data_IF_834882389798
#
_entry.id   IF_834882389798
#
_cell.length_a   1.000
_cell.length_b   1.000
_cell.length_c   1.000
_cell.angle_alpha   90.00
_cell.angle_beta   90.00
_cell.angle_gamma   90.00
#
_symmetry.space_group_name_H-M   'P 1'
#
loop_
_entity.id
_entity.type
_entity.pdbx_description
1 polymer ?
#
# COMPACT_ATOMS: atom_id res chain seq x y z
N UNK A 1 -3.47 7.62 -6.50
CA UNK A 1 -4.44 7.29 -4.90
C UNK A 1 -3.47 6.17 -4.34
N UNK A 2 -2.74 6.04 -3.13
CA UNK A 2 -2.37 4.75 -2.55
C UNK A 2 -3.04 4.09 -1.75
N UNK A 3 -2.79 2.84 -1.85
CA UNK A 3 -3.77 1.96 -0.66
C UNK A 3 -3.19 0.24 -0.91
N UNK A 4 -3.10 -0.25 -0.09
CA UNK A 4 -2.88 -1.76 0.13
C UNK A 4 -3.82 -2.30 0.89
N UNK A 5 -4.04 -3.32 0.58
CA UNK A 5 -4.78 -4.48 1.32
C UNK A 5 -4.50 -5.94 1.02
N UNK A 6 -4.81 -6.16 2.45
CA UNK A 6 -3.81 -7.73 2.11
C UNK A 6 -4.50 -8.45 3.55
N UNK A 7 -4.93 -9.78 3.35
CA UNK A 7 -4.80 -10.88 4.13
C UNK A 7 -4.40 -11.97 3.99
N UNK A 8 -3.27 -12.34 4.56
CA UNK A 8 -2.75 -13.70 5.18
C UNK A 8 -3.73 -14.81 6.02
N UNK A 9 -4.61 -13.85 6.75
CA UNK A 9 -5.46 -14.85 7.64
C UNK A 9 -4.69 -15.00 9.18
N UNK A 10 -5.38 -15.60 9.87
CA UNK A 10 -4.95 -15.66 11.86
C UNK A 10 -3.33 -16.57 11.99
N UNK A 11 -4.13 -17.83 11.25
CA UNK A 11 -3.31 -19.27 11.53
C UNK A 11 -2.27 -19.44 10.19
N UNK A 12 -1.30 -18.80 9.47
CA UNK A 12 -0.55 -19.01 8.73
C UNK A 12 0.87 -18.62 9.51
N UNK A 13 1.54 -19.55 9.31
CA UNK A 13 3.19 -19.75 9.77
C UNK A 13 3.92 -18.54 9.95
N UNK A 14 3.35 -17.40 9.29
CA UNK A 14 4.52 -16.34 9.12
C UNK A 14 3.45 -15.06 10.20
N UNK A 15 2.26 -15.11 10.41
CA UNK A 15 1.54 -14.65 11.17
C UNK A 15 1.70 -13.73 12.25
N UNK A 16 2.89 -13.97 13.02
CA UNK A 16 3.80 -13.15 13.89
C UNK A 16 4.50 -12.15 12.53
N UNK A 17 4.56 -12.17 11.42
CA UNK A 17 5.25 -10.97 10.48
C UNK A 17 4.00 -9.83 10.25
N UNK A 18 2.96 -11.04 10.14
CA UNK A 18 1.51 -10.08 9.66
C UNK A 18 0.17 -10.98 9.18
N UNK A 19 -0.88 -10.37 9.77
CA UNK A 19 -1.83 -11.60 9.40
C UNK A 19 -2.80 -10.41 8.48
N UNK A 20 -3.18 -9.31 8.55
CA UNK A 20 -4.09 -8.10 7.91
C UNK A 20 -2.54 -7.07 7.73
N UNK A 21 -3.51 -6.29 6.52
CA UNK A 21 -2.81 -4.70 6.62
C UNK A 21 -4.10 -4.32 5.80
N UNK A 22 -4.58 -3.05 5.74
CA UNK A 22 -4.97 -2.45 5.55
C UNK A 22 -4.79 -0.94 5.44
N UNK A 23 -4.05 -0.25 4.40
CA UNK A 23 -3.61 1.11 4.32
C UNK A 23 -4.58 2.02 2.95
N UNK A 24 -5.52 3.07 3.42
CA UNK A 24 -5.85 3.84 3.04
C UNK A 24 -5.50 4.93 2.59
N UNK A 25 -5.04 5.57 1.45
CA UNK A 25 -5.00 7.13 1.77
C UNK A 25 -5.69 8.15 0.68
N UNK A 26 -6.48 8.94 0.36
CA UNK A 26 -7.38 9.49 0.26
C UNK A 26 -7.05 11.17 -0.24
N UNK A 27 -6.76 11.71 -1.62
CA UNK A 27 -6.23 12.57 -1.44
C UNK A 27 -7.04 13.75 -2.65
N UNK A 28 -6.94 14.72 -2.05
CA UNK A 28 -7.95 15.98 -1.83
C UNK A 28 -7.01 16.84 -3.39
N UNK A 29 -7.43 17.09 -4.48
CA UNK A 29 -5.97 18.16 -5.23
C UNK A 29 -6.84 19.37 -5.98
N UNK A 30 -7.11 20.26 -5.60
CA UNK A 30 -7.17 21.56 -5.91
C UNK A 30 -6.70 21.70 -6.66
N UNK A 31 -6.86 22.01 -8.19
CA UNK A 31 -5.46 22.77 -9.04
C UNK A 31 -5.99 23.42 -9.99
N UNK A 32 -5.56 24.59 -10.33
CA UNK A 32 -5.31 25.93 -11.03
C UNK A 32 -4.47 25.97 -12.22
N UNK A 33 -4.44 26.35 -13.45
CA UNK A 33 -4.31 25.65 -14.73
C UNK A 33 -4.49 27.08 -15.53
N UNK A 34 -3.53 27.24 -16.36
CA UNK A 34 -3.43 28.57 -17.71
C UNK A 34 -2.54 27.67 -18.78
N UNK A 35 -3.60 28.57 -20.01
CA UNK A 35 -2.88 27.80 -20.64
C UNK A 35 -2.06 29.28 -21.87
N UNK A 36 -1.01 28.98 -22.04
CA UNK A 36 -0.05 30.73 -22.92
C UNK A 36 -0.11 30.28 -24.29
N UNK A 37 -0.26 31.46 -24.95
CA UNK A 37 -0.03 31.00 -26.58
C UNK A 37 -0.89 29.63 -27.23
N UNK A 38 -1.98 29.45 -26.67
CA UNK A 38 -2.62 28.55 -27.32
C UNK A 38 -2.24 27.43 -27.43
N UNK A 39 -0.64 27.00 -27.03
CA UNK A 39 0.30 25.71 -26.89
C UNK A 39 0.83 25.12 -25.74
N UNK A 40 1.29 26.16 -25.02
CA UNK A 40 1.11 25.69 -23.71
C UNK A 40 0.71 25.99 -22.13
N UNK A 41 0.09 24.67 -21.77
CA UNK A 41 -0.25 24.96 -20.68
C UNK A 41 0.44 24.44 -19.07
N UNK A 42 0.09 25.20 -18.30
CA UNK A 42 1.34 25.03 -16.92
C UNK A 42 0.19 24.79 -15.83
N UNK A 43 0.14 23.93 -14.87
CA UNK A 43 -0.83 23.90 -13.59
C UNK A 43 -0.38 23.89 -12.65
N UNK A 44 -0.75 24.09 -11.40
CA UNK A 44 -0.30 24.33 -10.30
C UNK A 44 -1.72 23.51 -8.93
N UNK A 45 -1.02 22.80 -8.20
CA UNK A 45 -2.30 22.04 -7.43
C UNK A 45 -1.64 21.81 -6.11
N UNK A 46 -2.85 22.09 -4.73
CA UNK A 46 -1.80 21.25 -3.94
C UNK A 46 -2.95 19.89 -3.29
N UNK A 47 -2.19 19.09 -2.75
CA UNK A 47 -2.36 17.82 -2.54
C UNK A 47 -2.82 17.85 -0.93
N UNK A 48 -3.94 17.32 -0.96
CA UNK A 48 -4.78 17.29 0.77
C UNK A 48 -5.09 15.61 0.57
N UNK A 49 -4.12 15.59 1.52
CA UNK A 49 -4.12 13.74 1.85
C UNK A 49 -4.28 13.54 3.72
N UNK A 50 -5.54 12.29 3.29
CA UNK A 50 -5.61 11.83 4.64
C UNK A 50 -5.90 10.22 4.63
N UNK A 51 -5.99 9.46 5.43
CA UNK A 51 -6.10 8.02 5.39
C UNK A 51 -6.06 7.07 6.71
N UNK A 52 -6.21 6.16 6.63
CA UNK A 52 -6.33 5.26 7.78
C UNK A 52 -5.48 4.05 7.60
N UNK A 53 -4.87 3.24 8.69
CA UNK A 53 -4.16 2.63 9.16
C UNK A 53 -4.47 1.40 9.90
N UNK A 54 -4.65 -0.01 9.46
CA UNK A 54 -5.13 -0.61 9.94
C UNK A 54 -4.27 -2.36 9.98
N UNK A 55 -3.36 -2.63 10.90
CA UNK A 55 -2.22 -3.87 10.97
C UNK A 55 -2.74 -4.76 12.01
N UNK A 56 -2.69 -5.85 11.99
CA UNK A 56 -2.80 -6.80 12.53
C UNK A 56 -1.89 -8.03 12.57
N UNK A 57 -0.90 -8.33 13.13
CA UNK A 57 -0.04 -9.64 13.46
C UNK A 57 -0.48 -10.29 14.67
N UNK A 58 0.23 -11.59 14.59
CA UNK A 58 0.61 -12.40 15.91
C UNK A 58 1.70 -11.93 17.10
N UNK A 59 1.57 -11.96 18.17
CA UNK A 59 2.24 -11.34 19.23
C UNK A 59 3.27 -12.58 19.52
N UNK A 60 3.46 -13.91 19.10
CA UNK A 60 4.06 -15.05 18.85
C UNK A 60 4.04 -15.90 17.69
N UNK A 61 4.57 -16.59 17.18
CA UNK A 61 5.23 -17.30 15.74
C UNK A 61 3.73 -18.12 16.33
N UNK A 62 2.96 -18.45 15.35
CA UNK A 62 2.06 -19.84 14.83
C UNK A 62 2.41 -20.72 14.87
N UNK A 63 1.92 -22.06 15.56
CA UNK A 63 2.14 -23.26 15.26
C UNK A 63 2.05 -23.76 16.71
N UNK A 64 1.79 -25.21 16.90
CA UNK A 64 2.19 -26.30 17.97
C UNK A 64 2.96 -26.11 18.71
N UNK A 65 4.40 -25.96 18.44
CA UNK A 65 5.59 -26.08 18.81
C UNK A 65 5.57 -24.90 19.74
N UNK A 66 4.97 -24.21 19.38
CA UNK A 66 5.26 -22.74 20.34
C UNK A 66 4.13 -22.93 21.40
N UNK A 67 2.60 -23.24 21.21
CA UNK A 67 2.20 -23.18 22.38
C UNK A 67 2.69 -24.27 23.20
N UNK A 68 2.68 -25.26 22.78
CA UNK A 68 3.46 -26.62 23.80
C UNK A 68 4.73 -26.17 24.37
N UNK A 69 5.66 -25.08 23.56
CA UNK A 69 6.81 -24.53 24.67
C UNK A 69 6.20 -23.23 25.09
N UNK A 70 4.83 -22.61 25.18
CA UNK A 70 4.41 -21.66 26.14
C UNK A 70 3.72 -22.73 27.52
N UNK A 71 3.09 -23.43 26.71
CA UNK A 71 2.18 -24.37 28.30
C UNK A 71 2.99 -25.41 28.69
N UNK A 72 4.82 -25.33 28.48
CA UNK A 72 5.82 -26.06 29.25
C UNK A 72 6.61 -24.99 30.07
N UNK A 73 6.25 -23.34 29.31
CA UNK A 73 7.08 -22.79 30.55
C UNK A 73 5.87 -22.18 32.08
N UNK A 74 4.84 -22.21 31.53
CA UNK A 74 3.71 -22.26 32.44
C UNK A 74 3.73 -23.41 33.38
N UNK A 75 3.96 -25.02 33.46
CA UNK A 75 4.03 -25.97 34.26
C UNK A 75 5.27 -25.48 35.04
N UNK A 76 6.47 -25.34 34.30
CA UNK A 76 7.71 -24.64 35.16
C UNK A 76 7.66 -23.63 36.40
N UNK A 77 6.64 -22.87 35.38
CA UNK A 77 6.10 -21.47 36.92
C UNK A 77 5.24 -22.10 37.95
N UNK A 78 5.01 -22.88 37.97
CA UNK A 78 4.01 -24.26 38.75
C UNK A 78 2.40 -23.34 38.13
N UNK A 79 2.30 -23.39 37.16
CA UNK A 79 1.64 -22.62 36.80
C UNK A 79 0.55 -24.27 35.30
N UNK A 80 0.63 -25.06 36.01
CA UNK A 80 0.36 -26.38 34.58
C UNK A 80 -1.02 -26.34 34.77
N UNK A 81 -1.86 -26.05 35.73
CA UNK A 81 -3.28 -26.14 35.50
C UNK A 81 -3.64 -25.68 34.20
N UNK A 82 -3.00 -24.14 34.01
CA UNK A 82 -3.62 -23.70 32.76
C UNK A 82 -2.56 -24.38 31.21
N UNK A 83 -1.38 -24.86 31.26
CA UNK A 83 -0.99 -25.32 30.14
C UNK A 83 -1.79 -26.59 29.34
N UNK A 84 -2.80 -27.48 29.61
CA UNK A 84 -3.61 -27.74 28.70
C UNK A 84 -4.39 -26.51 27.30
N UNK A 85 -4.85 -25.67 28.32
CA UNK A 85 -5.48 -24.66 27.33
C UNK A 85 -4.65 -23.88 26.01
N UNK A 86 -3.49 -23.93 26.11
CA UNK A 86 -2.25 -23.62 25.56
C UNK A 86 -2.13 -25.22 24.31
N UNK A 87 -2.18 -26.27 24.47
CA UNK A 87 -1.52 -27.37 23.94
C UNK A 87 -3.45 -27.73 23.35
N UNK A 88 -4.51 -27.32 23.28
CA UNK A 88 -5.35 -27.66 23.40
C UNK A 88 -5.69 -26.31 21.54
N UNK A 89 -5.12 -25.22 22.25
CA UNK A 89 -4.91 -24.13 20.95
C UNK A 89 -4.42 -24.55 19.43
N UNK A 90 -3.59 -25.55 19.57
CA UNK A 90 -3.10 -26.42 18.58
C UNK A 90 -1.73 -25.75 17.89
N UNK A 91 -2.64 -25.61 16.54
CA UNK A 91 -1.84 -24.58 15.97
C UNK A 91 -2.36 -23.03 15.44
N UNK A 92 -3.13 -22.76 16.21
CA UNK A 92 -3.54 -21.32 16.37
C UNK A 92 -3.01 -20.09 16.68
N UNK A 93 -3.06 -18.45 16.74
CA UNK A 93 -2.61 -18.20 17.07
C UNK A 93 -3.12 -17.39 18.16
N UNK A 94 -2.46 -17.62 19.33
CA UNK A 94 -2.89 -17.34 20.78
C UNK A 94 -3.60 -15.69 21.20
N UNK A 95 -2.45 -15.24 20.68
CA UNK A 95 -3.12 -13.65 20.85
C UNK A 95 -2.41 -12.84 19.58
N UNK A 96 -3.33 -12.19 18.93
CA UNK A 96 -3.07 -10.94 17.94
C UNK A 96 -3.03 -9.61 18.51
N UNK A 97 -2.20 -8.93 18.39
CA UNK A 97 -2.13 -7.12 18.29
C UNK A 97 -2.50 -6.45 17.14
N UNK A 98 -3.38 -5.73 17.10
CA UNK A 98 -4.58 -5.05 16.01
C UNK A 98 -3.99 -3.50 16.37
N UNK A 99 -3.28 -2.69 15.24
CA UNK A 99 -3.16 -1.66 15.15
C UNK A 99 -3.88 -0.46 14.40
N UNK A 100 -4.40 0.19 14.88
CA UNK A 100 -5.47 0.89 14.36
C UNK A 100 -5.61 2.55 14.35
N UNK A 101 -5.31 3.51 13.13
CA UNK A 101 -5.05 4.75 13.79
C UNK A 101 -6.13 5.23 12.29
N UNK A 102 -5.77 7.00 12.45
CA UNK A 102 -6.32 8.01 11.90
C UNK A 102 -4.57 9.00 11.15
N UNK A 103 -4.65 8.84 9.83
CA UNK A 103 -3.52 9.81 9.61
C UNK A 103 -3.62 10.87 9.62
N UNK A 104 -3.26 12.09 10.13
CA UNK A 104 -3.38 13.22 10.13
C UNK A 104 -3.27 14.27 8.86
N UNK A 105 -4.36 15.01 8.68
CA UNK A 105 -4.17 15.56 7.03
C UNK A 105 -2.43 15.99 6.62
N UNK A 106 -2.01 15.99 5.52
CA UNK A 106 -0.67 16.22 4.80
C UNK A 106 -1.08 16.60 3.52
N UNK A 107 -0.34 18.06 3.66
CA UNK A 107 0.40 18.86 2.31
C UNK A 107 1.22 18.44 1.60
N UNK A 108 0.90 18.80 0.27
CA UNK A 108 1.90 18.47 -0.62
C UNK A 108 1.27 19.24 -1.69
N UNK A 109 2.27 19.65 -2.79
CA UNK A 109 2.05 19.97 -4.21
C UNK A 109 2.06 19.07 -5.78
N UNK A 110 1.25 19.44 -6.64
CA UNK A 110 1.53 19.09 -8.09
C UNK A 110 2.18 20.36 -9.03
N UNK A 111 2.90 19.80 -9.62
CA UNK A 111 2.50 20.84 -10.89
C UNK A 111 2.83 20.36 -12.04
N UNK A 112 1.89 20.53 -12.97
CA UNK A 112 1.78 19.86 -14.12
C UNK A 112 2.33 20.75 -15.53
N UNK A 113 3.05 20.63 -16.91
CA UNK A 113 3.03 21.29 -18.34
C UNK A 113 2.81 20.49 -19.05
N UNK A 114 1.99 21.04 -19.80
CA UNK A 114 1.35 20.62 -21.15
C UNK A 114 1.81 21.11 -22.47
N UNK A 115 2.37 21.05 -23.78
CA UNK A 115 3.10 21.58 -24.52
C UNK A 115 2.73 21.31 -26.22
N UNK A 116 1.37 21.98 -26.25
CA UNK A 116 1.27 21.20 -27.74
C UNK A 116 2.39 21.63 -28.66
N UNK A 117 3.34 21.43 -28.78
CA UNK A 117 4.58 21.39 -30.09
C UNK A 117 3.85 21.73 -31.57
N UNK A 118 3.08 20.84 -32.28
CA UNK A 118 2.64 21.19 -33.09
C UNK A 118 1.26 20.44 -32.81
N UNK A 119 0.57 20.37 -33.90
CA UNK A 119 -1.31 19.69 -34.15
C UNK A 119 -0.92 18.34 -33.77
N UNK A 120 0.10 17.60 -33.89
CA UNK A 120 0.36 16.57 -33.57
C UNK A 120 1.35 15.59 -32.83
N UNK A 121 1.91 16.99 -31.97
CA UNK A 121 2.86 16.51 -30.96
C UNK A 121 2.64 17.09 -29.84
N UNK A 122 2.43 16.48 -28.87
CA UNK A 122 2.07 17.30 -27.41
C UNK A 122 3.06 16.58 -26.71
N UNK A 123 3.69 17.60 -25.75
CA UNK A 123 4.41 16.69 -24.42
C UNK A 123 4.20 17.47 -22.92
N UNK A 124 4.11 16.22 -22.32
CA UNK A 124 3.60 16.26 -20.75
C UNK A 124 4.58 16.18 -19.76
N UNK A 125 4.46 17.03 -18.84
CA UNK A 125 5.80 16.43 -17.81
C UNK A 125 4.84 17.27 -16.22
N UNK A 126 5.16 16.32 -15.30
CA UNK A 126 4.20 16.44 -13.93
C UNK A 126 5.15 15.90 -12.61
N UNK A 127 5.16 16.58 -12.14
CA UNK A 127 5.61 16.74 -10.54
C UNK A 127 4.87 16.74 -9.31
N UNK A 128 4.74 15.48 -8.75
CA UNK A 128 4.33 15.55 -6.97
C UNK A 128 4.62 15.15 -5.92
N UNK A 129 5.17 16.13 -4.91
CA UNK A 129 5.63 16.22 -4.20
C UNK A 129 5.59 14.96 -2.96
N UNK A 130 6.51 14.84 -2.17
CA UNK A 130 6.73 13.83 -1.13
C UNK A 130 5.45 14.23 -0.10
N UNK A 131 4.89 12.89 0.25
CA UNK A 131 3.90 13.61 1.49
C UNK A 131 4.01 12.66 2.62
N UNK A 132 4.23 12.97 3.46
CA UNK A 132 4.16 12.27 4.94
C UNK A 132 2.66 11.96 5.53
N UNK A 133 2.23 10.65 5.60
CA UNK A 133 1.14 10.30 6.45
C UNK A 133 1.73 10.02 8.08
N UNK A 134 0.84 10.75 9.20
CA UNK A 134 1.28 10.69 10.37
C UNK A 134 0.33 9.89 11.30
N UNK A 135 0.23 9.03 12.20
CA UNK A 135 -0.73 8.86 12.91
C UNK A 135 -0.20 9.13 14.11
N UNK A 136 -0.99 9.66 14.67
CA UNK A 136 -0.28 10.41 15.83
C UNK A 136 -1.31 9.89 17.24
N UNK A 137 -2.49 9.41 17.21
CA UNK A 137 -3.08 8.93 18.20
C UNK A 137 -3.85 7.56 17.75
N UNK A 138 -2.91 6.67 16.90
CA UNK A 138 -3.68 5.17 16.91
C UNK A 138 -3.77 4.71 18.20
N UNK A 139 -4.64 3.28 18.39
CA UNK A 139 -5.13 2.66 19.00
C UNK A 139 -4.39 0.87 18.83
N UNK A 140 -3.45 0.54 20.11
CA UNK A 140 -3.70 -0.79 20.12
C UNK A 140 -4.60 -1.48 20.88
N UNK A 141 -5.11 -2.79 20.15
CA UNK A 141 -5.90 -3.73 21.09
C UNK A 141 -5.19 -5.32 20.61
N UNK A 142 -5.43 -6.08 21.59
CA UNK A 142 -5.12 -7.57 21.92
C UNK A 142 -6.49 -8.34 21.94
N UNK A 143 -5.84 -9.29 20.56
CA UNK A 143 -7.10 -10.41 20.51
C UNK A 143 -6.64 -11.14 20.75
N UNK A 144 -7.43 -12.22 21.51
CA UNK A 144 -6.97 -13.60 22.29
C UNK A 144 -7.81 -15.05 21.71
N UNK A 145 -7.23 -15.82 21.72
CA UNK A 145 -7.81 -17.12 21.15
C UNK A 145 -9.07 -17.61 22.22
N UNK A 146 -8.82 -17.17 23.21
CA UNK A 146 -10.05 -17.26 24.46
C UNK A 146 -9.87 -16.42 25.86
N UNK A 147 -10.50 -15.88 26.09
CA UNK A 147 -10.78 -14.93 27.49
C UNK A 147 -9.67 -15.46 28.29
N UNK A 148 -9.77 -16.88 28.70
CA UNK A 148 -8.62 -17.80 29.94
C UNK A 148 -7.31 -17.44 29.45
N UNK A 149 -7.18 -17.85 27.90
CA UNK A 149 -6.19 -17.60 27.60
C UNK A 149 -5.01 -16.13 27.50
N UNK A 150 -5.90 -15.31 27.40
CA UNK A 150 -5.57 -13.74 27.74
C UNK A 150 -5.63 -13.81 28.90
N UNK A 151 -6.27 -14.21 30.19
CA UNK A 151 -6.19 -14.18 31.51
C UNK A 151 -4.47 -14.20 31.81
N UNK A 152 -4.07 -15.51 31.76
CA UNK A 152 -3.27 -16.26 31.88
C UNK A 152 -1.91 -15.77 31.34
N UNK A 153 -1.94 -15.21 29.66
CA UNK A 153 -0.83 -14.06 30.07
C UNK A 153 -0.82 -12.59 29.84
N UNK A 154 -1.85 -12.41 30.62
CA UNK A 154 -1.91 -11.12 31.22
C UNK A 154 -1.18 -10.93 32.40
N UNK A 155 -1.69 -11.73 33.62
CA UNK A 155 -1.53 -12.60 34.66
C UNK A 155 0.02 -12.85 35.05
N UNK A 156 0.70 -14.11 34.13
CA UNK A 156 2.03 -14.26 34.27
C UNK A 156 2.63 -12.23 33.45
N UNK A 157 2.50 -11.76 32.92
CA UNK A 157 3.29 -10.55 32.59
C UNK A 157 3.94 -10.84 30.85
N UNK A 158 3.48 -12.21 30.51
CA UNK A 158 4.04 -12.57 29.07
C UNK A 158 3.80 -11.91 27.93
N UNK A 159 2.56 -10.88 27.95
CA UNK A 159 2.36 -9.90 27.19
C UNK A 159 1.39 -8.83 27.91
N UNK A 160 2.19 -7.66 27.50
CA UNK A 160 2.02 -5.92 28.17
C UNK A 160 0.98 -5.67 27.75
N UNK A 161 -0.10 -4.78 28.69
CA UNK A 161 -1.24 -4.09 28.85
C UNK A 161 -1.04 -2.93 27.85
N UNK A 162 -2.04 -2.96 26.58
CA UNK A 162 -1.98 -2.21 25.50
C UNK A 162 -3.44 -1.59 25.57
N UNK A 163 -4.00 -1.44 26.81
CA UNK A 163 -5.70 -1.06 26.63
C UNK A 163 -5.47 0.81 26.95
N UNK A 164 -4.65 1.08 27.32
CA UNK A 164 -4.49 2.73 27.30
C UNK A 164 -2.89 2.98 26.29
N UNK A 165 -2.89 2.16 25.84
CA UNK A 165 -1.66 2.57 24.39
C UNK A 165 -1.70 3.47 23.65
N UNK A 166 -1.42 4.73 23.51
CA UNK A 166 -1.37 5.39 22.11
C UNK A 166 -0.03 4.88 21.13
N UNK A 167 -0.51 5.12 19.73
CA UNK A 167 0.25 4.16 18.86
C UNK A 167 0.50 5.45 17.95
N UNK A 168 1.88 5.36 17.49
CA UNK A 168 2.18 6.78 16.60
C UNK A 168 2.98 5.34 15.26
N UNK A 169 3.24 6.08 14.41
CA UNK A 169 3.61 6.18 13.18
C UNK A 169 3.71 6.83 12.18
N UNK A 170 4.26 6.43 11.04
CA UNK A 170 4.77 7.31 9.60
C UNK A 170 4.73 6.91 8.41
N UNK A 171 4.12 6.76 7.41
CA UNK A 171 4.05 6.67 6.37
C UNK A 171 4.74 7.48 5.61
N UNK A 172 5.74 7.65 4.83
CA UNK A 172 6.13 8.25 3.57
C UNK A 172 5.55 7.99 2.47
N UNK A 173 5.01 9.08 1.35
CA UNK A 173 4.75 8.60 0.56
C UNK A 173 5.18 9.60 -0.30
N UNK A 174 5.81 8.62 -1.32
CA UNK A 174 7.27 8.78 -2.33
C UNK A 174 6.63 10.16 -3.52
N UNK A 175 7.27 11.49 -3.69
CA UNK A 175 7.40 11.79 -4.97
C UNK A 175 7.00 11.23 -6.31
N UNK A 176 7.22 11.84 -6.85
CA UNK A 176 7.03 11.05 -8.37
C UNK A 176 7.03 12.53 -9.36
N UNK A 177 8.08 12.00 -10.72
CA UNK A 177 8.16 12.77 -12.06
C UNK A 177 7.38 11.99 -12.78
N UNK A 178 6.66 12.54 -14.14
CA UNK A 178 5.88 11.60 -15.32
C UNK A 178 6.88 12.89 -16.42
N UNK A 179 7.28 12.19 -17.75
CA UNK A 179 7.03 12.62 -19.04
C UNK A 179 6.47 11.95 -19.78
N UNK A 180 5.17 12.76 -20.20
CA UNK A 180 4.66 11.39 -21.59
C UNK A 180 4.99 12.69 -22.87
N UNK A 181 4.55 11.28 -24.17
CA UNK A 181 4.42 12.22 -25.08
C UNK A 181 3.58 11.30 -25.92
N UNK A 182 2.59 12.78 -26.20
CA UNK A 182 1.45 12.79 -27.31
C UNK A 182 1.52 12.43 -28.43
N UNK A 183 1.03 11.65 -29.14
CA UNK A 183 1.57 12.10 -31.23
C UNK A 183 0.15 11.26 -31.62
N UNK A 184 -0.49 12.51 -32.50
CA UNK A 184 -1.72 12.10 -33.60
C UNK A 184 -1.31 12.31 -35.28
N UNK A 185 -0.73 10.75 -35.75
CA UNK A 185 -0.59 11.33 -37.06
C UNK A 185 -1.64 11.53 -38.09
N UNK A 186 -2.72 11.62 -37.81
CA UNK A 186 -4.27 11.58 -38.35
C UNK A 186 -5.10 11.40 -37.64
N UNK A 187 -6.16 12.33 -37.89
CA UNK A 187 -7.40 11.97 -37.10
C UNK A 187 -8.14 11.37 -36.61
N UNK A 188 -7.68 9.71 -36.78
CA UNK A 188 -7.79 8.30 -36.64
C UNK A 188 -7.14 7.92 -35.46
N UNK A 189 -6.24 8.13 -35.95
CA UNK A 189 -4.86 7.39 -34.80
C UNK A 189 -3.90 8.47 -33.50
N UNK A 190 -4.33 7.84 -32.70
CA UNK A 190 -3.36 8.92 -31.32
C UNK A 190 -2.73 7.87 -30.67
N UNK A 191 -1.70 8.41 -29.90
CA UNK A 191 -0.54 7.23 -29.96
C UNK A 191 0.28 7.95 -28.23
N UNK A 192 -0.09 7.35 -27.12
CA UNK A 192 0.51 8.09 -26.58
C UNK A 192 1.35 7.05 -25.83
N UNK A 193 3.04 7.39 -25.11
CA UNK A 193 4.11 7.31 -24.15
C UNK A 193 3.92 7.72 -22.93
N UNK A 194 4.57 7.01 -22.02
CA UNK A 194 4.91 7.99 -20.69
C UNK A 194 6.09 7.13 -19.44
N UNK A 195 6.58 7.95 -19.15
CA UNK A 195 7.31 7.56 -18.01
C UNK A 195 7.68 7.93 -16.79
N UNK A 196 6.90 6.94 -16.10
CA UNK A 196 7.20 7.89 -14.35
C UNK A 196 8.24 7.19 -13.33
N UNK A 197 8.94 8.01 -12.70
CA UNK A 197 9.97 8.09 -11.83
C UNK A 197 9.32 8.33 -10.38
N UNK A 198 9.41 7.08 -9.70
CA UNK A 198 8.74 7.21 -8.73
C UNK A 198 9.76 7.32 -7.20
N UNK A 199 10.04 8.09 -6.32
CA UNK A 199 10.96 8.30 -5.42
C UNK A 199 11.00 7.52 -4.05
N UNK A 200 10.62 6.01 -4.51
CA UNK A 200 10.68 4.95 -3.41
C UNK A 200 11.77 4.93 -1.95
N UNK A 201 12.78 5.30 -2.87
CA UNK A 201 13.77 5.50 -1.78
C UNK A 201 13.72 6.27 -0.53
N UNK A 202 12.30 7.06 -0.01
CA UNK A 202 11.98 7.47 0.60
C UNK A 202 11.58 7.15 2.07
N UNK A 203 11.03 5.19 1.49
CA UNK A 203 10.41 4.53 2.32
C UNK A 203 11.68 3.77 2.83
N UNK A 204 11.65 4.38 3.75
CA UNK A 204 13.39 2.77 4.48
C UNK A 204 12.96 2.42 5.40
N UNK A 205 11.99 2.44 6.09
CA UNK A 205 11.38 1.68 7.23
C UNK A 205 9.98 1.42 7.70
N UNK A 206 9.30 0.66 8.47
CA UNK A 206 7.95 1.40 8.97
C UNK A 206 8.20 0.66 10.64
N UNK A 207 8.36 2.41 11.32
CA UNK A 207 8.25 1.79 12.84
C UNK A 207 6.81 2.60 13.13
N UNK A 208 6.30 1.25 14.22
CA UNK A 208 5.42 1.86 15.10
C UNK A 208 5.62 1.83 16.22
N UNK A 209 5.79 3.27 16.91
CA UNK A 209 5.50 3.43 18.57
C UNK A 209 4.57 2.89 19.02
N UNK A 210 4.27 2.03 20.09
CA UNK A 210 3.40 1.83 21.25
C UNK A 210 3.53 2.38 22.20
N UNK A 211 3.13 3.48 23.09
CA UNK A 211 3.66 4.66 24.16
C UNK A 211 2.31 4.88 25.13
N UNK A 212 2.95 4.70 26.50
CA UNK A 212 1.57 5.31 27.69
C UNK A 212 1.85 6.50 27.08
N UNK A 213 0.55 6.82 27.12
CA UNK A 213 0.07 8.31 26.56
C UNK A 213 0.70 9.19 28.00
N UNK A 214 0.35 8.81 29.47
CA UNK A 214 0.71 9.66 30.48
C UNK A 214 2.00 9.53 30.86
N UNK A 215 2.92 8.98 30.48
CA UNK A 215 4.68 9.38 31.00
C UNK A 215 5.00 8.69 29.81
N UNK A 216 4.99 8.88 28.04
CA UNK A 216 5.55 8.55 26.91
C UNK A 216 6.41 7.28 26.73
N UNK A 217 6.41 6.62 27.63
CA UNK A 217 7.79 5.62 27.83
C UNK A 217 7.02 4.64 26.63
N UNK A 218 7.79 3.48 26.33
CA UNK A 218 7.25 2.68 25.28
C UNK A 218 6.93 1.50 26.15
N UNK A 219 5.72 0.85 25.73
CA UNK A 219 4.80 -0.22 26.50
C UNK A 219 5.38 -1.24 26.14
N UNK A 220 5.82 -1.31 24.38
CA UNK A 220 5.80 -2.66 23.40
C UNK A 220 6.98 -1.94 22.64
N UNK A 221 7.38 -2.74 22.54
CA UNK A 221 8.84 -2.47 21.13
C UNK A 221 8.84 -3.27 20.26
N UNK A 222 7.96 -3.08 19.03
CA UNK A 222 7.55 -3.19 17.97
C UNK A 222 9.02 -3.57 16.76
N UNK A 223 9.42 -4.77 16.47
CA UNK A 223 10.67 -5.02 15.55
C UNK A 223 10.23 -3.61 14.25
N UNK A 224 10.92 -2.97 14.25
CA UNK A 224 11.37 -1.97 12.80
C UNK A 224 11.42 -2.52 11.71
N UNK A 225 10.34 -2.93 10.37
CA UNK A 225 10.03 -3.02 9.59
C UNK A 225 11.09 -2.77 8.36
N UNK A 226 12.42 -2.71 8.08
CA UNK A 226 13.22 -2.43 7.01
C UNK A 226 12.67 -2.58 5.62
N UNK A 227 12.26 -1.45 5.05
CA UNK A 227 11.87 -1.75 3.64
C UNK A 227 13.19 -1.34 2.74
N UNK A 228 13.70 -0.67 3.01
CA UNK A 228 15.13 -0.03 2.08
C UNK A 228 14.45 -0.17 0.61
N UNK A 229 13.51 0.82 0.00
CA UNK A 229 12.64 0.32 -0.95
C UNK A 229 13.75 1.23 -2.31
N UNK A 230 13.91 0.68 -3.45
CA UNK A 230 14.37 1.75 -4.77
C UNK A 230 13.49 2.16 -5.15
N UNK A 231 14.58 3.50 -6.38
CA UNK A 231 13.48 4.48 -7.05
C UNK A 231 12.76 3.24 -7.86
N UNK A 232 12.24 3.60 -8.92
CA UNK A 232 11.26 2.30 -10.10
C UNK A 232 10.77 3.42 -10.84
N UNK A 233 11.08 2.82 -11.67
CA UNK A 233 10.56 3.62 -13.31
C UNK A 233 9.16 2.72 -13.49
N UNK A 234 8.04 3.36 -13.93
CA UNK A 234 6.78 2.83 -14.59
C UNK A 234 6.76 3.31 -15.80
N UNK A 235 6.53 2.79 -16.90
CA UNK A 235 6.80 2.67 -18.24
C UNK A 235 5.24 2.60 -19.54
N UNK A 236 4.58 3.22 -19.92
CA UNK A 236 3.39 2.91 -20.53
C UNK A 236 3.33 3.14 -21.96
N UNK A 237 2.96 2.99 -23.23
CA UNK A 237 2.20 3.12 -24.26
C UNK A 237 1.26 2.53 -24.68
N UNK A 238 0.02 3.14 -25.00
CA UNK A 238 -0.93 2.79 -25.72
C UNK A 238 -1.38 3.72 -27.10
N UNK A 239 -2.05 3.69 -27.62
CA UNK A 239 -2.53 3.38 -29.09
C UNK A 239 -4.28 3.49 -28.78
N UNK A 240 -4.86 4.26 -29.55
CA UNK A 240 -5.96 4.38 -29.67
C UNK A 240 -6.79 4.37 -30.97
N UNK A 241 -7.54 4.56 -31.97
CA UNK A 241 -7.84 4.16 -32.96
C UNK A 241 -9.25 4.53 -33.44
N UNK A 242 -10.08 5.54 -33.99
CA UNK A 242 -11.06 5.86 -33.97
C UNK A 242 -11.69 5.68 -35.52
N UNK A 243 -12.37 4.32 -35.44
CA UNK A 243 -12.62 3.46 -36.75
C UNK A 243 -13.71 4.20 -37.48
N UNK A 244 -14.62 4.63 -37.19
CA UNK A 244 -16.15 5.07 -37.37
C UNK A 244 -16.26 6.18 -36.31
N UNK A 245 -17.22 6.97 -36.80
CA UNK A 245 -17.93 7.85 -35.50
C UNK A 245 -18.64 7.26 -33.80
N UNK A 246 -19.17 6.20 -34.58
CA UNK A 246 -19.22 5.00 -33.34
C UNK A 246 -18.31 4.37 -32.47
N UNK A 247 -17.42 3.92 -33.25
CA UNK A 247 -16.38 3.16 -32.96
C UNK A 247 -15.00 3.42 -32.56
N UNK A 248 -14.39 3.31 -31.11
CA UNK A 248 -12.88 3.96 -31.19
C UNK A 248 -12.21 2.83 -30.03
N UNK A 249 -11.39 2.14 -30.78
CA UNK A 249 -10.40 0.64 -30.13
C UNK A 249 -9.67 1.27 -29.60
N UNK A 250 -8.80 1.05 -28.52
CA UNK A 250 -7.50 0.67 -27.74
C UNK A 250 -7.09 -0.04 -27.29
N UNK A 251 -6.04 -0.39 -27.18
CA UNK A 251 -4.80 -1.17 -26.65
C UNK A 251 -3.64 -0.36 -26.05
N UNK A 252 -2.86 -0.71 -24.83
CA UNK A 252 -2.23 -0.61 -24.21
C UNK A 252 -1.15 -1.62 -23.81
N UNK A 253 -0.26 -1.57 -23.08
CA UNK A 253 1.12 -1.81 -22.40
C UNK A 253 1.32 -1.08 -21.18
N UNK A 254 1.83 -1.23 -20.18
CA UNK A 254 2.22 -0.92 -18.61
C UNK A 254 3.52 -1.97 -18.37
N UNK A 255 4.63 -0.90 -17.79
CA UNK A 255 5.76 -1.93 -17.05
C UNK A 255 5.60 -1.24 -15.71
N UNK A 256 5.67 -1.96 -14.44
CA UNK A 256 5.62 -1.07 -13.62
C UNK A 256 6.63 -1.90 -12.08
N UNK A 257 7.64 -1.56 -12.24
CA UNK A 257 8.90 -1.98 -11.58
C UNK A 257 8.76 -2.17 -9.92
N UNK A 258 9.11 -3.12 -9.79
CA UNK A 258 8.53 -3.29 -7.96
C UNK A 258 9.92 -2.53 -7.23
N UNK A 259 9.40 -1.35 -6.37
CA UNK A 259 10.23 -0.69 -4.97
C UNK A 259 11.37 -2.04 -4.63
N UNK A 260 10.74 -3.13 -4.17
CA UNK A 260 11.15 -4.00 -2.82
C UNK A 260 12.00 -4.74 -3.62
N UNK A 261 13.51 -4.71 -2.82
CA UNK A 261 14.80 -5.63 -3.20
C UNK A 261 14.44 -6.65 -2.63
N UNK A 262 15.04 -8.23 -3.36
CA UNK A 262 14.69 -9.28 -2.89
C UNK A 262 15.18 -9.91 -1.56
N UNK A 263 16.50 -9.22 -0.72
CA UNK A 263 17.08 -9.02 0.65
C UNK A 263 16.01 -8.79 1.45
N UNK A 264 14.71 -7.31 1.07
CA UNK A 264 13.95 -7.37 1.69
C UNK A 264 12.45 -7.06 1.48
N UNK A 265 12.28 -8.35 0.73
CA UNK A 265 11.43 -8.74 0.29
C UNK A 265 10.38 -9.35 2.00
N UNK A 266 8.96 -9.02 2.25
CA UNK A 266 8.40 -8.70 3.69
C UNK A 266 6.93 -9.13 2.87
N UNK A 267 6.29 -9.96 3.66
CA UNK A 267 4.31 -10.33 3.61
C UNK A 267 3.67 -9.10 3.63
N UNK A 268 4.36 -8.16 4.55
CA UNK A 268 3.35 -6.97 4.66
C UNK A 268 3.37 -6.28 2.98
N UNK A 269 4.24 -6.55 2.36
CA UNK A 269 3.78 -5.37 1.54
C UNK A 269 4.55 -6.03 -0.21
N UNK A 270 4.15 -7.69 -0.39
CA UNK A 270 4.90 -8.08 -1.21
C UNK A 270 4.59 -7.51 -2.81
N UNK A 271 5.80 -7.33 -3.20
CA UNK A 271 5.73 -6.54 -4.45
C UNK A 271 6.47 -7.03 -5.92
N UNK A 272 5.89 -7.10 -6.64
CA UNK A 272 6.82 -7.53 -7.72
C UNK A 272 6.51 -6.77 -9.26
N UNK A 273 7.62 -6.73 -10.08
CA UNK A 273 7.46 -6.10 -11.59
C UNK A 273 5.99 -6.98 -12.03
N UNK A 274 5.45 -5.80 -12.29
CA UNK A 274 3.90 -6.21 -13.18
C UNK A 274 4.16 -6.04 -14.71
N UNK A 275 3.40 -6.71 -15.27
CA UNK A 275 3.39 -6.12 -16.90
C UNK A 275 1.57 -6.35 -17.47
N UNK A 276 1.18 -5.26 -17.59
CA UNK A 276 -0.34 -5.10 -17.60
C UNK A 276 -0.37 -4.84 -19.31
N UNK A 277 -1.57 -5.80 -19.80
CA UNK A 277 -2.01 -5.37 -21.10
C UNK A 277 -3.26 -5.24 -20.95
N UNK A 278 -3.66 -4.43 -21.86
CA UNK A 278 -5.06 -3.55 -22.05
C UNK A 278 -5.79 -3.13 -22.96
N UNK A 279 -7.15 -3.16 -23.35
CA UNK A 279 -7.85 -3.15 -24.27
C UNK A 279 -9.06 -2.99 -24.14
N UNK A 280 -9.35 -1.45 -24.63
CA UNK A 280 -10.88 -1.19 -24.06
C UNK A 280 -11.25 -0.85 -25.91
N UNK A 281 -12.74 -0.31 -25.43
CA UNK A 281 -13.75 -0.08 -27.03
C UNK A 281 -14.87 0.67 -26.95
N UNK A 282 -15.18 1.97 -26.92
CA UNK A 282 -16.01 3.10 -26.47
C UNK A 282 -16.90 2.43 -27.70
N UNK A 283 -18.26 2.43 -27.85
CA UNK A 283 -19.10 2.74 -28.70
C UNK A 283 -20.04 3.72 -28.44
N UNK A 284 -20.23 4.63 -29.55
CA UNK A 284 -20.83 5.99 -29.33
C UNK A 284 -22.36 5.80 -30.14
N UNK A 285 -23.77 5.27 -29.57
CA UNK A 285 -24.92 4.83 -30.21
C UNK A 285 -25.81 5.87 -30.42
N UNK A 286 -25.64 7.13 -29.72
CA UNK A 286 -25.66 8.40 -30.35
C UNK A 286 -24.94 9.57 -29.87
N UNK A 287 -25.48 10.79 -30.21
CA UNK A 287 -24.63 11.53 -29.30
C UNK A 287 -24.18 12.01 -28.00
N UNK A 288 -25.14 11.50 -27.32
CA UNK A 288 -25.45 11.92 -25.71
C UNK A 288 -24.66 10.51 -24.97
N UNK A 289 -24.72 9.21 -25.89
CA UNK A 289 -24.43 8.28 -24.95
C UNK A 289 -22.95 7.59 -25.39
N UNK A 290 -22.49 7.53 -24.32
CA UNK A 290 -20.89 6.82 -24.65
C UNK A 290 -20.73 5.01 -23.58
N UNK A 291 -20.70 4.41 -24.42
CA UNK A 291 -20.40 2.91 -23.61
C UNK A 291 -19.21 2.79 -23.70
N UNK A 292 -18.26 2.64 -22.39
CA UNK A 292 -17.16 2.25 -22.46
C UNK A 292 -16.93 0.93 -22.18
N UNK A 293 -16.25 -0.29 -22.76
CA UNK A 293 -16.14 -1.62 -22.34
C UNK A 293 -14.26 -1.65 -22.24
N UNK A 294 -13.36 -1.91 -21.07
CA UNK A 294 -12.16 -2.39 -20.81
C UNK A 294 -11.68 -3.32 -20.14
N UNK A 295 -11.11 -4.03 -20.72
CA UNK A 295 -10.05 -5.80 -20.02
C UNK A 295 -8.80 -4.94 -19.50
N UNK A 296 -8.29 -5.89 -19.10
CA UNK A 296 -6.99 -5.53 -18.26
C UNK A 296 -6.29 -7.31 -17.74
N UNK A 297 -5.21 -7.54 -18.22
CA UNK A 297 -4.41 -8.61 -17.85
C UNK A 297 -3.17 -8.30 -17.67
N UNK A 298 -2.82 -8.70 -15.92
CA UNK A 298 -1.43 -8.54 -15.44
C UNK A 298 -0.96 -9.31 -14.47
N UNK A 299 0.43 -9.53 -15.10
CA UNK A 299 1.36 -10.83 -14.93
C UNK A 299 2.14 -10.22 -14.34
N UNK A 300 3.21 -11.08 -13.61
CA UNK A 300 4.78 -10.78 -13.14
C UNK A 300 6.02 -10.83 -14.32
N UNK A 301 6.11 -10.36 -14.16
CA UNK A 301 8.06 -9.83 -14.89
C UNK A 301 8.81 -10.90 -13.64
N UNK A 302 8.68 -11.39 -12.87
CA UNK A 302 9.50 -11.87 -12.11
C UNK A 302 8.83 -13.20 -11.72
N UNK A 303 9.16 -13.92 -12.83
CA UNK A 303 8.50 -15.97 -12.08
C UNK A 303 8.75 -16.48 -11.20
N UNK A 304 10.24 -15.97 -10.91
CA UNK A 304 10.89 -16.52 -9.00
C UNK A 304 10.48 -16.32 -7.69
N UNK A 305 9.53 -15.18 -8.02
CA UNK A 305 8.55 -14.24 -6.98
C UNK A 305 7.29 -14.76 -6.96
N UNK A 306 6.40 -15.70 -8.19
CA UNK A 306 5.53 -15.86 -7.89
C UNK A 306 5.05 -17.21 -7.12
N UNK A 307 5.96 -17.50 -6.08
CA UNK A 307 5.99 -18.95 -5.42
C UNK A 307 5.16 -19.65 -6.05
N UNK A 308 5.62 -20.77 -6.22
CA UNK A 308 4.78 -22.17 -6.38
C UNK A 308 5.21 -22.89 -5.18
#
# INVERSE_FOLDING_TARGET
>A
PYGSSMNWGDNWVGAHLIQSIDLQAYTLQPTISYKFWDKLSVGVGMTITWGTFDLSRSMFPVGEATNNTIAGLLTAAGQGQYAELFTQAGDRSLVSARIKGDAKTAIGVNVGILWDITPEWTLGFSYRSKVKMKVASGTANLLYASPEIGQVLQATGMIPDLSSACVETELPLPANLAWGVGFRPTPKWEMAFDIQYVLWSAYKSLHVDITDPTTGASVYDLPTSIKNYKNTVATRIGVQYHACKFVTARLGMDVDESPVRSDFLNPETPSMTKVSYTAGVTINPCKNVSIDLAYGYITSADPERTGS
#
